data_IF_442047705728
#
_entry.id   IF_442047705728
#
_cell.length_a   1.000
_cell.length_b   1.000
_cell.length_c   1.000
_cell.angle_alpha   90.00
_cell.angle_beta   90.00
_cell.angle_gamma   90.00
#
_symmetry.space_group_name_H-M   'P 1'
#
loop_
_entity.id
_entity.type
_entity.pdbx_description
1 polymer ?
#
# COMPACT_ATOMS: atom_id res chain seq x y z
N UNK A 1 25.70 -25.79 -43.13
CA UNK A 1 25.92 -24.36 -42.75
C UNK A 1 24.59 -23.97 -42.21
N UNK A 2 24.50 -24.38 -39.97
CA UNK A 2 23.60 -24.04 -39.95
C UNK A 2 23.24 -22.38 -39.99
N UNK A 3 21.38 -22.19 -40.27
CA UNK A 3 20.28 -21.06 -40.20
C UNK A 3 20.57 -20.75 -38.30
N UNK A 4 21.76 -19.71 -38.12
CA UNK A 4 21.51 -19.03 -36.92
C UNK A 4 20.14 -18.22 -36.50
N UNK A 5 18.96 -18.60 -36.04
CA UNK A 5 18.05 -18.18 -35.80
C UNK A 5 18.18 -17.00 -34.74
N UNK A 6 18.83 -16.00 -35.04
CA UNK A 6 18.42 -14.41 -34.55
C UNK A 6 17.05 -14.02 -34.83
N UNK A 7 16.74 -14.37 -33.42
CA UNK A 7 15.08 -13.83 -32.96
C UNK A 7 15.66 -13.00 -32.01
N UNK A 8 16.01 -11.38 -32.37
CA UNK A 8 16.68 -10.54 -31.58
C UNK A 8 15.28 -10.72 -30.56
N UNK A 9 15.53 -11.46 -29.15
CA UNK A 9 14.44 -11.18 -28.02
C UNK A 9 14.01 -9.65 -27.86
N UNK A 10 12.71 -9.58 -28.57
CA UNK A 10 12.12 -8.44 -28.29
C UNK A 10 12.48 -8.09 -26.63
N UNK A 11 12.76 -6.75 -27.14
CA UNK A 11 13.09 -5.74 -25.76
C UNK A 11 11.94 -5.58 -25.07
N UNK A 12 11.71 -6.14 -23.55
CA UNK A 12 10.96 -6.39 -22.82
C UNK A 12 10.41 -4.44 -22.38
N UNK A 13 9.21 -4.55 -22.80
CA UNK A 13 8.67 -2.90 -22.47
C UNK A 13 7.54 -2.78 -21.07
N UNK A 14 7.41 -1.89 -20.63
CA UNK A 14 6.46 -1.83 -19.89
C UNK A 14 5.34 -1.32 -20.01
N UNK A 15 3.88 -2.39 -19.48
CA UNK A 15 2.62 -1.52 -19.69
C UNK A 15 1.92 -0.51 -19.10
N UNK A 16 2.43 0.36 -18.92
CA UNK A 16 2.48 1.52 -18.50
C UNK A 16 0.69 1.73 -17.63
N UNK A 17 0.10 1.22 -18.93
CA UNK A 17 -1.40 1.62 -18.70
C UNK A 17 -2.30 0.40 -17.22
N UNK A 18 -1.46 -0.45 -17.68
CA UNK A 18 -1.73 -2.01 -16.30
C UNK A 18 -1.36 -1.44 -14.91
N UNK A 19 -0.08 -0.87 -15.41
CA UNK A 19 0.90 -0.85 -13.82
C UNK A 19 0.21 0.80 -13.24
N UNK A 20 -0.85 1.57 -14.33
CA UNK A 20 -1.14 2.82 -13.61
C UNK A 20 -2.30 2.53 -13.17
N UNK A 21 -3.34 1.32 -13.38
CA UNK A 21 -4.63 0.70 -12.73
C UNK A 21 -4.13 0.17 -11.78
N UNK A 22 -3.18 -0.66 -11.94
CA UNK A 22 -2.88 -1.51 -10.43
C UNK A 22 -2.13 -0.16 -9.27
N UNK A 23 -1.79 1.20 -9.88
CA UNK A 23 -1.68 1.97 -9.12
C UNK A 23 -2.70 2.64 -8.39
N UNK A 24 -4.14 2.62 -8.72
CA UNK A 24 -5.14 2.74 -7.97
C UNK A 24 -5.39 1.98 -7.24
N UNK A 25 -4.66 1.13 -6.00
CA UNK A 25 -4.59 0.30 -5.21
C UNK A 25 -3.60 1.48 -4.29
N UNK A 26 -2.76 1.61 -4.24
CA UNK A 26 -1.33 2.82 -4.11
C UNK A 26 -2.13 4.00 -3.61
N UNK A 27 -3.10 4.61 -4.36
CA UNK A 27 -3.80 5.63 -4.47
C UNK A 27 -4.94 5.73 -3.15
N UNK A 28 -5.09 4.71 -3.31
CA UNK A 28 -6.53 4.34 -2.01
C UNK A 28 -5.69 4.30 -0.70
N UNK A 29 -4.57 3.73 -0.66
CA UNK A 29 -3.54 3.08 0.26
C UNK A 29 -2.70 4.48 1.31
N UNK A 30 -2.92 5.82 0.04
CA UNK A 30 -2.20 7.08 0.55
C UNK A 30 -2.91 8.12 0.63
N UNK A 31 -4.11 7.92 0.02
CA UNK A 31 -5.09 8.90 0.36
C UNK A 31 -6.00 8.56 1.84
N UNK A 32 -6.42 7.25 1.87
CA UNK A 32 -6.44 6.73 3.71
C UNK A 32 -5.57 7.45 4.24
N UNK A 33 -4.04 7.02 4.09
CA UNK A 33 -3.18 7.08 5.53
C UNK A 33 -3.09 9.35 5.30
N UNK A 34 -3.13 9.96 4.20
CA UNK A 34 -2.81 11.12 5.19
C UNK A 34 -3.99 11.73 5.19
N UNK A 35 -5.94 11.12 5.15
CA UNK A 35 -6.54 11.82 6.09
C UNK A 35 -6.57 11.45 7.40
N UNK A 36 -5.73 9.33 7.42
CA UNK A 36 -5.66 9.39 8.65
C UNK A 36 -4.83 10.63 9.95
N UNK A 37 -3.17 10.69 9.13
CA UNK A 37 -2.00 11.62 9.76
C UNK A 37 -3.00 12.93 10.24
N UNK A 38 -3.32 13.24 8.85
CA UNK A 38 -3.85 14.59 9.37
C UNK A 38 -5.24 14.92 10.28
N UNK A 39 -6.25 13.71 10.07
CA UNK A 39 -7.51 14.12 10.63
C UNK A 39 -7.79 13.40 12.28
N UNK A 40 -7.34 12.59 12.60
CA UNK A 40 -7.03 11.80 13.78
C UNK A 40 -6.58 12.58 14.83
N UNK A 41 -5.03 12.94 14.69
CA UNK A 41 -5.16 13.79 16.23
C UNK A 41 -5.56 14.91 16.36
N UNK A 42 -5.97 15.49 15.30
CA UNK A 42 -7.34 16.87 15.48
C UNK A 42 -8.66 15.90 16.31
N UNK A 43 -9.12 15.10 15.80
CA UNK A 43 -10.14 14.49 16.49
C UNK A 43 -9.80 13.95 18.14
N UNK A 44 -8.75 13.47 18.00
CA UNK A 44 -7.83 13.00 19.90
C UNK A 44 -7.83 14.05 20.54
N UNK A 45 -7.54 15.18 20.36
CA UNK A 45 -6.98 16.57 20.73
C UNK A 45 -8.49 17.14 21.39
N UNK A 46 -9.37 17.85 19.84
CA UNK A 46 -10.49 18.64 19.86
C UNK A 46 -11.77 17.66 20.85
N UNK A 47 -11.76 16.76 20.06
CA UNK A 47 -12.65 16.00 21.22
C UNK A 47 -12.84 15.38 22.42
N UNK A 48 -12.04 14.56 22.12
CA UNK A 48 -11.29 13.43 23.56
C UNK A 48 -10.44 14.45 24.63
N UNK A 49 -9.90 15.91 24.24
CA UNK A 49 -9.15 16.50 25.30
C UNK A 49 -7.83 15.28 25.46
N UNK A 50 -7.00 14.62 24.47
CA UNK A 50 -5.66 14.12 24.68
C UNK A 50 -4.98 14.26 24.70
N UNK A 51 -3.87 14.58 25.56
CA UNK A 51 -2.49 15.21 25.26
C UNK A 51 -1.76 14.69 24.48
N UNK A 52 -0.57 15.41 23.75
CA UNK A 52 -0.04 15.39 22.52
C UNK A 52 1.12 13.87 22.36
N UNK A 53 1.21 13.37 24.02
CA UNK A 53 1.72 12.24 24.22
C UNK A 53 1.17 11.00 24.04
N UNK A 54 -0.04 11.06 24.30
CA UNK A 54 -1.13 10.05 24.09
C UNK A 54 -1.67 9.70 22.64
N UNK A 55 -1.82 10.78 22.60
CA UNK A 55 -2.24 11.29 20.50
C UNK A 55 -0.80 10.48 20.11
N UNK A 56 0.42 10.65 20.59
CA UNK A 56 1.46 10.53 19.68
C UNK A 56 1.49 8.44 20.07
N UNK A 57 1.19 8.29 20.86
CA UNK A 57 1.27 6.66 21.43
C UNK A 57 0.14 5.90 20.54
N UNK A 58 -1.27 6.73 20.48
CA UNK A 58 -1.90 5.94 19.74
C UNK A 58 -1.64 6.25 17.98
N UNK A 59 -0.66 7.40 17.71
CA UNK A 59 -0.79 7.08 16.16
C UNK A 59 0.25 6.28 15.84
N UNK A 60 1.36 5.92 17.02
CA UNK A 60 1.87 4.66 16.30
C UNK A 60 1.76 3.65 16.20
N UNK A 61 0.30 3.28 16.54
CA UNK A 61 -0.43 1.64 16.91
C UNK A 61 -0.36 1.11 15.16
N UNK A 62 -0.68 1.90 13.98
CA UNK A 62 -0.27 1.59 12.77
C UNK A 62 0.91 0.85 12.45
N UNK A 63 2.25 1.24 13.00
CA UNK A 63 3.11 1.26 12.52
C UNK A 63 3.33 0.06 12.79
N UNK A 64 3.12 -0.61 14.29
CA UNK A 64 2.79 -1.70 15.03
C UNK A 64 2.60 -2.57 14.19
N UNK A 65 1.05 -2.76 13.83
CA UNK A 65 0.61 -3.61 13.01
C UNK A 65 1.13 -3.50 11.53
N UNK A 66 1.67 -2.69 11.11
CA UNK A 66 2.66 -2.82 10.15
C UNK A 66 3.68 -4.01 10.22
N UNK A 67 4.56 -3.51 10.78
CA UNK A 67 5.56 -4.69 11.56
C UNK A 67 5.28 -5.71 11.52
N UNK A 68 3.91 -6.04 11.98
CA UNK A 68 3.77 -7.59 12.69
C UNK A 68 2.90 -8.19 11.37
N UNK A 69 1.59 -7.40 11.46
CA UNK A 69 0.86 -8.20 10.10
C UNK A 69 1.04 -7.87 8.24
N UNK A 70 2.31 -7.08 8.05
CA UNK A 70 1.93 -6.70 6.45
C UNK A 70 3.15 -7.84 6.32
N UNK A 71 3.95 -8.50 6.62
CA UNK A 71 5.01 -9.65 6.28
C UNK A 71 3.66 -11.27 6.29
N UNK A 72 3.19 -11.04 7.63
CA UNK A 72 2.13 -12.41 7.63
C UNK A 72 1.21 -12.49 6.66
N UNK A 73 0.59 -11.42 6.19
CA UNK A 73 -0.65 -11.17 5.38
C UNK A 73 0.02 -11.39 3.88
N UNK A 74 1.74 -10.85 3.71
CA UNK A 74 2.46 -10.85 1.71
C UNK A 74 2.69 -12.27 2.30
N UNK A 75 2.66 -13.65 2.91
CA UNK A 75 3.01 -14.68 3.10
C UNK A 75 2.00 -15.29 3.20
N UNK A 76 0.65 -15.11 3.72
CA UNK A 76 -0.71 -15.68 4.07
C UNK A 76 -1.38 -15.38 2.09
N UNK A 77 -1.16 -14.11 1.60
CA UNK A 77 -1.50 -14.10 0.57
C UNK A 77 -0.93 -14.56 -0.96
N UNK A 78 0.31 -14.57 -0.61
CA UNK A 78 0.80 -15.81 -1.13
C UNK A 78 0.13 -17.29 -2.00
N UNK A 79 -0.07 -18.16 -0.50
CA UNK A 79 -0.64 -19.22 -0.60
C UNK A 79 -1.66 -18.98 -0.95
N UNK A 80 -2.37 -18.06 -1.12
CA UNK A 80 -3.50 -18.14 -1.41
C UNK A 80 -3.78 -18.21 -3.01
N UNK A 81 -4.95 -19.36 -3.43
CA UNK A 81 -4.98 -19.54 -5.02
C UNK A 81 -6.59 -19.72 -5.11
N UNK A 82 -6.81 -18.48 -6.17
CA UNK A 82 -8.34 -18.59 -6.05
C UNK A 82 -8.88 -18.21 -8.14
N UNK A 83 -9.82 -18.31 -8.34
CA UNK A 83 -10.15 -17.69 -9.62
C UNK A 83 -9.92 -16.34 -9.84
N UNK A 84 -9.36 -15.79 -9.00
CA UNK A 84 -9.46 -14.21 -9.24
C UNK A 84 -7.74 -13.97 -9.25
N UNK A 85 -7.22 -14.93 -8.78
CA UNK A 85 -6.01 -14.20 -8.14
C UNK A 85 -5.30 -14.56 -6.84
N UNK A 86 -3.85 -14.42 -6.25
CA UNK A 86 -3.62 -14.51 -4.83
C UNK A 86 -3.88 -13.57 -4.16
N UNK A 87 -3.86 -12.61 -4.58
CA UNK A 87 -3.48 -10.88 -4.05
C UNK A 87 -5.30 -10.67 -4.06
N UNK A 88 -6.21 -10.34 -4.86
CA UNK A 88 -7.24 -9.97 -4.88
C UNK A 88 -8.45 -9.90 -4.13
N UNK A 89 -8.70 -11.82 -3.62
CA UNK A 89 -9.27 -12.01 -2.56
C UNK A 89 -8.72 -11.21 -1.07
N UNK A 90 -7.81 -10.83 -0.51
CA UNK A 90 -7.43 -9.78 0.06
C UNK A 90 -8.20 -8.67 0.23
N UNK A 91 -7.77 -8.07 -0.76
CA UNK A 91 -8.00 -6.44 -1.16
C UNK A 91 -9.38 -6.41 -1.56
N UNK A 92 -10.62 -7.14 -2.14
CA UNK A 92 -11.90 -7.45 -2.03
C UNK A 92 -12.23 -7.21 -0.64
N UNK A 93 -12.01 -8.24 0.01
CA UNK A 93 -12.43 -8.08 1.86
C UNK A 93 -12.17 -6.53 2.34
N UNK A 94 -10.95 -6.82 1.75
CA UNK A 94 -10.30 -5.63 3.42
C UNK A 94 -10.51 -4.09 2.95
N UNK A 95 -10.65 -3.99 2.05
CA UNK A 95 -10.60 -2.44 1.33
C UNK A 95 -12.20 -2.33 1.98
N UNK A 96 -13.79 -3.22 1.58
CA UNK A 96 -14.48 -2.56 2.02
C UNK A 96 -14.92 -2.60 3.73
N UNK A 97 -14.31 -3.30 4.21
CA UNK A 97 -14.28 -3.32 6.15
C UNK A 97 -13.61 -2.16 6.15
N UNK A 98 -12.52 -1.73 5.58
CA UNK A 98 -11.44 -0.64 5.86
C UNK A 98 -11.62 0.63 5.47
N UNK A 99 -12.91 0.84 4.29
CA UNK A 99 -13.72 2.21 4.15
C UNK A 99 -14.66 1.90 4.99
N UNK A 100 -15.66 0.88 5.25
CA UNK A 100 -16.72 1.08 6.78
C UNK A 100 -16.19 1.43 7.98
N UNK A 101 -15.34 1.20 8.38
CA UNK A 101 -14.29 1.42 9.93
C UNK A 101 -13.91 3.49 9.75
N UNK A 102 -13.27 3.31 8.45
CA UNK A 102 -13.06 4.43 8.20
C UNK A 102 -14.16 6.20 8.26
N UNK A 103 -14.87 5.33 7.35
CA UNK A 103 -16.37 6.28 7.26
C UNK A 103 -16.90 6.27 8.59
N UNK A 104 -16.97 5.17 9.60
CA UNK A 104 -17.91 5.49 10.82
C UNK A 104 -17.09 6.19 12.05
N UNK A 105 -15.51 5.84 11.84
CA UNK A 105 -14.84 6.07 12.86
C UNK A 105 -14.75 7.88 13.47
N UNK A 106 -15.21 9.10 12.65
CA UNK A 106 -15.45 10.24 12.98
C UNK A 106 -16.56 10.46 13.68
N UNK A 107 -17.75 9.29 13.66
CA UNK A 107 -19.30 9.97 14.10
C UNK A 107 -19.33 9.15 15.10
N UNK A 108 -18.00 8.39 15.93
CA UNK A 108 -17.93 8.11 17.21
C UNK A 108 -17.93 8.81 18.22
N UNK A 109 -19.08 9.17 19.25
CA UNK A 109 -18.96 9.98 20.44
C UNK A 109 -18.16 9.67 22.04
N UNK A 110 -17.94 8.52 21.45
CA UNK A 110 -17.08 8.17 23.01
C UNK A 110 -15.77 7.57 22.45
N UNK A 111 -14.53 7.62 23.39
CA UNK A 111 -13.13 6.98 23.08
C UNK A 111 -13.37 6.11 22.69
N UNK A 112 -13.59 5.07 23.31
CA UNK A 112 -13.40 3.75 23.34
C UNK A 112 -13.85 3.50 22.37
N UNK A 113 -15.56 3.56 21.42
CA UNK A 113 -15.89 3.09 20.35
C UNK A 113 -15.12 3.64 18.98
N UNK A 114 -14.57 5.38 19.27
CA UNK A 114 -13.32 6.24 18.24
C UNK A 114 -12.22 5.02 17.98
N UNK A 115 -11.56 4.66 19.29
CA UNK A 115 -10.18 3.92 19.00
C UNK A 115 -10.85 2.70 18.58
N UNK A 116 -11.44 1.51 18.76
CA UNK A 116 -12.57 0.82 18.03
C UNK A 116 -12.49 0.54 16.86
N UNK A 117 -13.12 1.62 16.39
CA UNK A 117 -13.26 2.02 14.92
C UNK A 117 -11.70 2.16 13.86
N UNK A 118 -11.09 2.79 14.97
CA UNK A 118 -9.92 3.32 14.49
C UNK A 118 -8.63 1.82 14.41
N UNK A 119 -8.20 1.48 15.43
CA UNK A 119 -8.04 0.08 15.42
C UNK A 119 -8.25 -1.27 14.37
N UNK A 120 -9.74 -1.26 14.02
CA UNK A 120 -9.71 -2.09 13.02
C UNK A 120 -9.25 -1.24 11.95
N UNK A 121 -9.62 -0.36 11.40
CA UNK A 121 -9.55 0.46 10.20
C UNK A 121 -7.81 -0.03 10.08
N UNK A 122 -7.17 0.55 10.95
CA UNK A 122 -5.15 0.13 10.63
C UNK A 122 -5.01 -1.50 10.75
N UNK A 123 -5.72 -2.12 11.73
CA UNK A 123 -5.62 -3.90 11.22
C UNK A 123 -6.06 -4.18 10.14
N UNK A 124 -7.19 -3.64 9.34
CA UNK A 124 -7.51 -4.40 8.20
C UNK A 124 -6.80 -3.42 6.87
N UNK A 125 -6.51 -2.39 7.18
CA UNK A 125 -5.80 -1.97 6.31
C UNK A 125 -4.23 -2.29 5.80
N UNK A 126 -3.67 -2.72 7.38
CA UNK A 126 -2.66 -3.57 6.99
C UNK A 126 -2.92 -4.87 6.20
N UNK A 127 -4.26 -5.53 6.52
CA UNK A 127 -4.24 -6.99 5.69
C UNK A 127 -4.11 -6.48 4.29
N UNK A 128 -4.72 -5.57 3.57
CA UNK A 128 -5.32 -5.70 2.32
C UNK A 128 -3.74 -4.56 1.96
N UNK A 129 -3.28 -3.53 2.11
CA UNK A 129 -1.53 -2.58 1.77
C UNK A 129 -1.17 -3.89 1.10
N UNK A 130 -0.65 -4.73 2.11
CA UNK A 130 0.55 -5.38 1.49
C UNK A 130 0.05 -6.55 0.39
N UNK A 131 -0.56 -7.25 0.22
CA UNK A 131 -1.22 -7.70 -1.10
C UNK A 131 -1.24 -6.50 -2.69
N UNK A 132 -2.12 -4.85 -2.12
CA UNK A 132 -2.04 -4.39 -3.21
C UNK A 132 -0.02 -3.95 -3.73
N UNK A 133 0.41 -3.85 -2.06
CA UNK A 133 2.23 -3.02 -3.02
C UNK A 133 2.67 -4.45 -3.75
N UNK A 134 2.06 -5.80 -3.36
CA UNK A 134 2.42 -6.60 -4.00
C UNK A 134 2.10 -6.97 -5.53
N UNK A 135 1.34 -6.44 -5.92
CA UNK A 135 0.63 -6.71 -7.65
C UNK A 135 1.30 -6.30 -8.28
N UNK A 136 2.27 -4.75 -8.25
CA UNK A 136 2.69 -4.22 -9.04
C UNK A 136 4.41 -5.68 -9.25
N UNK A 137 5.31 -6.26 -8.49
CA UNK A 137 6.58 -6.79 -8.47
C UNK A 137 5.88 -7.79 -9.31
N UNK A 138 4.47 -8.71 -8.75
CA UNK A 138 3.74 -10.02 -9.35
C UNK A 138 3.12 -9.18 -11.19
N UNK A 139 3.20 -8.69 -11.86
CA UNK A 139 3.14 -8.26 -13.22
C UNK A 139 4.28 -7.96 -13.73
N UNK A 140 5.35 -7.37 -13.61
CA UNK A 140 6.37 -7.00 -13.56
C UNK A 140 7.67 -7.55 -13.95
N UNK A 141 8.19 -7.51 -14.91
CA UNK A 141 9.92 -8.48 -14.94
C UNK A 141 10.73 -7.31 -14.09
N UNK A 142 11.99 -7.85 -13.50
CA UNK A 142 12.59 -6.85 -12.47
C UNK A 142 13.16 -5.62 -13.28
N UNK A 143 13.64 -5.71 -15.08
CA UNK A 143 14.43 -4.49 -14.93
C UNK A 143 13.60 -3.55 -15.39
N UNK A 144 12.40 -3.60 -15.27
CA UNK A 144 11.21 -2.96 -15.23
C UNK A 144 10.95 -1.91 -13.99
N UNK A 145 10.86 -3.20 -12.77
CA UNK A 145 10.28 -3.21 -12.05
C UNK A 145 10.34 -1.90 -11.12
N UNK A 146 11.46 -1.19 -11.46
CA UNK A 146 12.04 0.37 -10.81
C UNK A 146 10.94 1.86 -11.68
N UNK A 147 11.10 1.02 -13.15
CA UNK A 147 9.60 2.38 -13.67
C UNK A 147 8.15 1.99 -13.07
N UNK A 148 7.87 0.92 -12.96
CA UNK A 148 6.50 0.64 -12.41
C UNK A 148 6.25 1.17 -10.68
N UNK A 149 7.24 0.86 -9.80
CA UNK A 149 7.38 1.52 -8.81
C UNK A 149 7.10 3.32 -9.16
N UNK A 150 8.13 3.78 -9.78
CA UNK A 150 7.85 5.45 -10.12
C UNK A 150 6.44 5.70 -10.76
N UNK A 151 5.39 4.91 -11.29
CA UNK A 151 4.23 4.80 -11.36
C UNK A 151 3.05 4.83 -10.35
N UNK A 152 3.51 3.80 -9.71
CA UNK A 152 2.36 3.45 -8.70
C UNK A 152 2.98 4.81 -7.50
N UNK A 153 4.18 5.22 -7.13
CA UNK A 153 4.53 6.09 -6.47
C UNK A 153 3.94 7.60 -6.64
N UNK A 154 3.97 7.91 -8.33
CA UNK A 154 2.60 8.57 -8.47
C UNK A 154 1.56 9.07 -8.37
N UNK A 155 0.92 7.91 -8.08
CA UNK A 155 -0.53 7.50 -8.33
C UNK A 155 -0.79 7.49 -6.70
N UNK A 156 0.00 7.00 -5.70
CA UNK A 156 0.27 7.28 -4.41
C UNK A 156 0.25 8.88 -3.85
N UNK A 157 1.07 9.66 -4.92
CA UNK A 157 1.26 11.32 -4.58
C UNK A 157 -0.14 11.94 -4.89
N UNK A 158 -0.45 11.12 -5.70
CA UNK A 158 -2.18 11.98 -6.82
C UNK A 158 -3.06 11.92 -5.08
N UNK A 159 -3.13 10.11 -4.60
CA UNK A 159 -3.85 9.76 -3.75
C UNK A 159 -3.79 11.25 -2.47
N UNK A 160 -2.56 11.34 -2.06
CA UNK A 160 -2.28 11.92 -1.04
C UNK A 160 -2.38 13.68 -1.26
N UNK A 161 -2.18 14.14 -2.72
CA UNK A 161 -2.67 15.80 -3.06
C UNK A 161 -4.37 15.54 -3.01
N UNK A 162 -4.81 14.24 -3.39
CA UNK A 162 -6.44 14.07 -3.09
C UNK A 162 -6.81 14.57 -1.49
N UNK A 163 -6.60 13.88 -0.74
CA UNK A 163 -6.54 13.66 0.62
C UNK A 163 -5.95 15.06 1.31
N UNK A 164 -4.98 16.14 1.02
CA UNK A 164 -4.68 17.33 1.52
C UNK A 164 -5.49 18.44 1.38
N UNK A 165 -5.97 18.16 -0.54
CA UNK A 165 -6.77 19.34 -0.80
C UNK A 165 -8.56 19.23 -0.42
N UNK A 166 -8.69 18.46 -1.03
CA UNK A 166 -10.12 17.89 -1.59
C UNK A 166 -10.63 17.30 -0.05
N UNK A 167 -10.51 16.45 1.17
CA UNK A 167 -10.34 16.30 2.55
C UNK A 167 -9.82 17.37 3.57
N UNK A 168 -8.84 18.12 2.99
CA UNK A 168 -8.61 18.90 4.07
C UNK A 168 -9.97 20.11 4.09
N UNK A 169 -10.79 20.67 2.72
CA UNK A 169 -11.73 21.48 2.53
C UNK A 169 -12.98 20.54 2.98
N UNK A 170 -13.03 19.36 2.93
CA UNK A 170 -14.14 18.71 3.10
C UNK A 170 -14.13 18.27 4.51
N UNK A 171 -12.70 18.61 5.14
CA UNK A 171 -13.01 18.26 6.88
C UNK A 171 -13.75 19.64 7.57
N UNK A 172 -13.54 20.61 6.54
CA UNK A 172 -14.15 21.68 7.99
C UNK A 172 -15.73 21.80 7.63
N UNK A 173 -16.53 21.29 6.45
CA UNK A 173 -17.50 21.32 6.82
C UNK A 173 -18.33 20.93 7.69
N UNK A 174 -18.02 20.01 8.62
CA UNK A 174 -18.95 19.64 9.35
C UNK A 174 -17.84 19.37 10.35
N UNK A 175 -17.90 20.17 12.02
CA UNK A 175 -17.41 19.55 13.04
C UNK A 175 -16.40 18.60 13.16
N UNK A 176 -17.31 16.89 13.02
CA UNK A 176 -16.70 16.04 13.40
C UNK A 176 -15.98 15.38 12.36
N UNK A 177 -15.82 16.27 11.34
CA UNK A 177 -14.90 15.86 10.53
C UNK A 177 -15.45 14.73 9.42
N UNK A 178 -16.18 14.45 9.43
CA UNK A 178 -16.96 12.99 8.77
C UNK A 178 -16.76 13.02 6.96
N UNK A 179 -16.76 14.44 5.85
CA UNK A 179 -17.05 14.46 4.65
C UNK A 179 -15.61 14.03 4.29
N UNK A 180 -14.73 14.20 5.20
CA UNK A 180 -13.35 14.01 4.77
C UNK A 180 -13.02 12.49 4.55
N UNK A 181 -13.74 11.58 5.91
CA UNK A 181 -13.13 10.11 6.11
C UNK A 181 -14.52 9.50 4.81
N UNK A 182 -15.65 9.56 5.04
CA UNK A 182 -16.18 9.65 4.05
C UNK A 182 -16.04 9.41 2.35
N UNK A 183 -15.27 10.46 2.16
CA UNK A 183 -14.55 11.09 0.76
C UNK A 183 -13.53 9.78 0.41
N UNK A 184 -12.77 9.65 1.68
CA UNK A 184 -11.64 8.94 0.84
C UNK A 184 -12.04 7.26 1.13
N UNK A 185 -13.18 7.00 1.89
CA UNK A 185 -14.10 5.14 1.91
C UNK A 185 -14.41 5.69 0.09
N UNK A 186 -15.32 6.45 -0.11
CA UNK A 186 -15.76 6.41 -1.79
C UNK A 186 -14.78 6.19 -2.11
N UNK A 187 -13.95 6.66 -2.45
CA UNK A 187 -12.45 6.79 -3.48
C UNK A 187 -11.88 5.41 -3.70
N UNK A 188 -11.52 4.84 -1.98
CA UNK A 188 -11.17 3.71 -1.89
C UNK A 188 -12.10 2.24 -2.65
N UNK A 189 -13.36 2.42 -2.72
CA UNK A 189 -14.34 2.06 -3.30
C UNK A 189 -14.55 1.89 -4.80
N UNK A 190 -14.13 3.05 -5.26
CA UNK A 190 -14.09 3.35 -6.74
C UNK A 190 -12.70 2.83 -6.72
N UNK A 191 -11.71 2.77 -6.11
CA UNK A 191 -10.09 1.83 -6.70
C UNK A 191 -10.58 0.61 -6.69
N UNK A 192 -11.01 -0.11 -5.57
CA UNK A 192 -11.39 -1.70 -5.53
C UNK A 192 -12.46 -1.70 -6.54
N UNK A 193 -13.24 -1.02 -7.07
CA UNK A 193 -13.75 -1.08 -8.72
C UNK A 193 -13.34 -1.61 -9.23
N UNK A 194 -11.93 -0.45 -10.00
CA UNK A 194 -11.39 -0.53 -10.95
C UNK A 194 -10.06 -1.41 -10.92
N UNK A 195 -9.73 -2.09 -9.96
CA UNK A 195 -8.65 -3.05 -9.67
C UNK A 195 -10.03 -4.21 -10.30
N UNK A 196 -10.98 -4.52 -9.55
CA UNK A 196 -11.58 -5.67 -9.88
C UNK A 196 -12.05 -5.89 -11.47
N UNK A 197 -12.27 -4.96 -11.52
CA UNK A 197 -12.70 -4.47 -13.51
C UNK A 197 -11.27 -5.20 -14.44
N UNK A 198 -10.61 -4.30 -14.18
CA UNK A 198 -9.21 -3.82 -14.98
C UNK A 198 -7.80 -4.90 -14.51
N UNK A 199 -8.00 -4.99 -13.19
CA UNK A 199 -6.28 -5.86 -12.90
C UNK A 199 -6.70 -7.52 -12.55
N UNK A 200 -5.83 -8.65 -13.42
CA UNK A 200 -5.90 -9.96 -13.61
C UNK A 200 -4.77 -10.28 -12.95
N UNK A 201 -4.50 -10.95 -12.11
CA UNK A 201 -3.32 -11.59 -11.76
C UNK A 201 -2.65 -12.77 -13.12
N UNK A 202 -1.67 -13.05 -13.10
CA UNK A 202 -1.34 -14.39 -13.91
C UNK A 202 -1.43 -15.45 -13.44
N UNK A 203 -1.57 -15.86 -12.12
CA UNK A 203 -2.15 -16.73 -11.22
C UNK A 203 -3.20 -17.33 -11.70
N UNK A 204 -3.89 -16.07 -11.57
CA UNK A 204 -5.66 -16.90 -11.93
C UNK A 204 -6.00 -17.25 -13.30
N UNK A 205 -5.18 -17.10 -14.26
CA UNK A 205 -5.13 -17.81 -15.68
C UNK A 205 -5.01 -19.00 -15.29
N UNK A 206 -3.85 -19.58 -14.33
CA UNK A 206 -3.40 -21.07 -14.49
C UNK A 206 -4.32 -21.79 -13.63
N UNK A 207 -4.72 -21.24 -12.95
CA UNK A 207 -6.11 -21.79 -11.71
C UNK A 207 -7.12 -21.83 -13.08
N UNK A 208 -7.51 -21.32 -14.08
CA UNK A 208 -8.81 -21.55 -14.35
C UNK A 208 -8.07 -22.36 -15.74
N UNK A 209 -6.86 -22.51 -16.10
CA UNK A 209 -6.88 -23.84 -17.06
C UNK A 209 -6.84 -24.90 -16.13
N UNK A 210 -6.15 -25.01 -15.22
CA UNK A 210 -6.28 -26.00 -14.09
C UNK A 210 -7.47 -27.18 -13.95
N UNK A 211 -8.86 -25.89 -13.41
CA UNK A 211 -10.20 -26.73 -13.59
C UNK A 211 -11.17 -26.08 -14.55
N UNK A 212 -10.09 -26.55 -15.99
CA UNK A 212 -10.98 -26.59 -17.56
C UNK A 212 -12.23 -24.84 -17.41
N UNK A 213 -11.56 -24.08 -16.73
CA UNK A 213 -12.94 -22.97 -16.44
C UNK A 213 -12.74 -21.57 -17.73
N UNK A 214 -13.42 -21.72 -18.28
CA UNK A 214 -13.65 -20.77 -19.82
C UNK A 214 -13.12 -18.96 -19.54
N UNK A 215 -11.46 -18.92 -20.15
CA UNK A 215 -10.84 -17.58 -20.18
C UNK A 215 -11.71 -16.70 -21.21
N UNK A 216 -12.16 -15.94 -20.31
CA UNK A 216 -13.02 -14.74 -21.74
C UNK A 216 -12.18 -14.17 -21.99
N UNK A 217 -12.10 -13.34 -23.65
CA UNK A 217 -11.14 -12.33 -23.94
C UNK A 217 -11.29 -10.73 -23.42
N UNK A 218 -11.24 -10.69 -22.44
CA UNK A 218 -11.83 -9.40 -21.58
C UNK A 218 -9.90 -8.60 -21.86
N UNK A 219 -9.84 -7.58 -21.55
CA UNK A 219 -8.91 -6.64 -21.60
C UNK A 219 -7.54 -6.96 -20.52
N UNK A 220 -9.09 -7.21 -19.08
CA UNK A 220 -7.67 -7.55 -18.13
C UNK A 220 -7.65 -9.01 -17.70
N UNK A 221 -7.65 -9.91 -18.90
CA UNK A 221 -7.77 -11.36 -18.91
C UNK A 221 -5.71 -11.05 -20.06
N UNK A 222 -6.14 -10.10 -21.40
CA UNK A 222 -4.59 -9.77 -22.08
C UNK A 222 -3.89 -9.01 -21.12
N UNK A 223 -4.11 -8.38 -20.37
CA UNK A 223 -3.03 -8.15 -19.73
C UNK A 223 -2.03 -9.35 -18.79
N UNK A 224 -2.91 -10.16 -18.09
CA UNK A 224 -2.64 -11.13 -17.51
C UNK A 224 -1.80 -11.80 -18.08
N UNK A 225 -1.91 -12.35 -19.28
CA UNK A 225 -1.69 -13.23 -20.19
C UNK A 225 0.38 -12.46 -20.45
N UNK A 226 -0.16 -11.00 -20.96
CA UNK A 226 1.00 -10.46 -21.59
C UNK A 226 2.55 -10.32 -20.41
N UNK A 227 1.85 -10.01 -18.86
CA UNK A 227 2.49 -10.16 -17.71
C UNK A 227 3.23 -11.57 -17.58
N UNK A 228 2.70 -12.73 -17.55
CA UNK A 228 3.04 -13.94 -17.59
C UNK A 228 4.14 -13.82 -18.58
N UNK A 229 3.34 -14.06 -19.92
CA UNK A 229 4.91 -13.61 -20.44
C UNK A 229 6.27 -12.98 -20.59
N UNK A 230 5.60 -11.99 -20.60
CA UNK A 230 6.97 -10.91 -19.58
C UNK A 230 7.61 -11.39 -18.52
N UNK A 231 6.82 -11.71 -17.42
CA UNK A 231 7.82 -12.41 -16.44
C UNK A 231 8.83 -13.81 -16.97
N UNK A 232 7.99 -14.74 -17.76
CA UNK A 232 8.78 -15.85 -18.16
C UNK A 232 10.07 -15.43 -18.90
N UNK A 233 10.17 -14.11 -19.85
CA UNK A 233 11.30 -14.16 -20.43
C UNK A 233 12.14 -12.81 -19.72
N UNK A 234 11.99 -12.77 -18.61
CA UNK A 234 13.13 -12.24 -17.59
C UNK A 234 14.33 -13.21 -17.01
N UNK A 235 15.36 -12.15 -17.59
CA UNK A 235 16.58 -12.92 -17.87
C UNK A 235 17.19 -13.37 -16.53
N UNK A 236 16.43 -13.10 -15.47
CA UNK A 236 17.22 -12.63 -13.91
C UNK A 236 15.57 -13.83 -13.38
N UNK A 237 14.90 -14.69 -14.00
CA UNK A 237 14.28 -15.36 -13.33
C UNK A 237 14.99 -16.63 -12.69
N UNK A 238 15.21 -17.48 -12.83
CA UNK A 238 16.53 -18.12 -12.13
C UNK A 238 17.38 -17.88 -11.04
N UNK A 239 17.89 -16.73 -11.41
CA UNK A 239 18.59 -16.16 -10.25
C UNK A 239 18.08 -15.90 -9.09
N UNK A 240 16.30 -15.46 -9.08
CA UNK A 240 15.77 -15.18 -8.24
C UNK A 240 14.84 -16.67 -7.50
N UNK A 241 14.69 -17.51 -7.86
CA UNK A 241 14.11 -19.26 -7.66
C UNK A 241 15.06 -19.51 -6.95
N UNK A 242 16.46 -19.68 -7.49
CA UNK A 242 17.79 -19.83 -6.05
C UNK A 242 18.20 -19.07 -5.36
N UNK A 243 17.78 -18.05 -5.33
CA UNK A 243 18.04 -16.75 -4.11
C UNK A 243 16.97 -17.06 -3.18
N UNK A 244 16.08 -17.24 -3.71
CA UNK A 244 14.75 -16.87 -2.83
C UNK A 244 14.57 -18.79 -2.23
N UNK A 245 15.29 -19.57 -2.81
CA UNK A 245 15.35 -20.82 -1.86
C UNK A 245 16.45 -20.90 -0.75
N UNK A 246 17.31 -20.33 -1.46
CA UNK A 246 18.83 -20.27 -0.35
C UNK A 246 18.48 -19.43 0.65
N UNK A 247 17.56 -18.14 0.81
CA UNK A 247 17.14 -17.49 1.49
C UNK A 247 15.67 -18.28 2.37
N UNK A 248 15.42 -18.80 2.36
CA UNK A 248 14.60 -20.23 2.74
C UNK A 248 14.75 -20.67 3.75
N UNK A 249 16.53 -21.06 3.93
CA UNK A 249 17.19 -21.25 4.90
C UNK A 249 17.84 -20.66 5.77
N UNK A 250 17.88 -19.30 5.38
CA UNK A 250 18.91 -18.52 6.71
C UNK A 250 18.15 -17.56 7.11
N UNK A 251 17.84 -17.11 8.23
CA UNK A 251 17.28 -15.68 9.00
C UNK A 251 18.26 -14.73 8.62
N UNK A 252 17.72 -13.51 8.10
CA UNK A 252 18.00 -12.45 7.82
C UNK A 252 19.27 -11.81 8.59
N UNK A 253 18.54 -12.27 10.40
CA UNK A 253 19.95 -11.57 11.21
C UNK A 253 21.15 -12.71 11.23
N UNK A 254 21.31 -14.03 10.78
CA UNK A 254 22.63 -14.99 10.22
C UNK A 254 23.49 -14.53 9.55
N UNK A 255 23.01 -13.57 8.12
CA UNK A 255 23.56 -12.82 7.11
C UNK A 255 24.08 -11.94 7.68
N UNK A 256 23.31 -10.67 8.88
CA UNK A 256 24.34 -9.72 9.32
C UNK A 256 25.74 -10.02 10.21
N UNK A 257 25.39 -11.59 10.30
CA UNK A 257 26.49 -11.84 11.83
C UNK A 257 27.40 -12.06 11.08
N UNK A 258 27.51 -12.89 9.52
CA UNK A 258 28.39 -12.93 8.74
C UNK A 258 28.85 -11.87 8.17
N UNK A 259 28.55 -11.08 8.14
CA UNK A 259 29.42 -9.61 6.86
C UNK A 259 30.74 -8.84 8.15
N UNK A 260 31.50 -8.30 6.63
CA UNK A 260 32.70 -7.96 7.03
C UNK A 260 32.50 -6.36 7.88
N UNK A 261 33.78 -6.43 8.84
CA UNK A 261 33.66 -5.29 9.85
C UNK A 261 33.19 -3.71 8.83
N UNK A 262 33.60 -3.89 8.14
CA UNK A 262 33.57 -2.01 6.86
C UNK A 262 32.07 -2.35 6.78
N UNK A 263 31.45 -3.49 5.84
CA UNK A 263 30.18 -3.97 5.66
C UNK A 263 28.86 -3.48 6.72
N UNK A 264 29.43 -4.39 7.89
CA UNK A 264 28.31 -4.03 8.83
C UNK A 264 28.10 -2.08 9.74
N UNK A 265 29.75 -1.70 9.59
CA UNK A 265 29.22 -0.07 9.39
C UNK A 265 29.08 0.49 8.95
N UNK A 266 29.13 0.13 7.73
CA UNK A 266 28.10 0.59 6.57
C UNK A 266 26.42 0.54 6.61
N UNK A 267 26.40 -0.72 6.54
CA UNK A 267 24.80 -0.80 7.29
C UNK A 267 24.56 -0.59 8.20
N UNK A 268 24.91 -0.41 9.50
CA UNK A 268 24.40 0.36 10.71
C UNK A 268 24.01 1.61 10.48
N UNK A 269 25.24 2.59 9.86
CA UNK A 269 24.87 3.88 9.40
C UNK A 269 23.57 4.03 8.28
N UNK A 270 23.51 3.22 7.24
CA UNK A 270 22.31 3.25 6.77
C UNK A 270 21.55 2.98 7.24
N UNK A 271 21.08 1.84 8.18
CA UNK A 271 19.92 1.76 9.57
C UNK A 271 19.38 2.72 10.22
N UNK A 272 20.97 3.67 10.85
CA UNK A 272 20.45 5.04 11.43
C UNK A 272 19.86 6.01 10.60
N UNK A 273 20.33 6.09 9.23
CA UNK A 273 20.09 7.16 8.51
C UNK A 273 18.30 7.25 7.88
N UNK A 274 18.13 5.50 7.62
CA UNK A 274 16.66 5.52 7.87
C UNK A 274 16.10 5.52 8.83
N UNK A 275 16.25 4.79 9.96
CA UNK A 275 15.61 5.29 11.13
C UNK A 275 15.32 6.71 11.67
N UNK A 276 16.51 7.72 11.81
CA UNK A 276 16.72 9.01 11.68
C UNK A 276 15.41 9.79 10.53
N UNK A 277 15.77 9.39 9.51
CA UNK A 277 14.80 9.82 8.89
C UNK A 277 13.11 9.58 8.99
N UNK A 278 12.61 8.37 8.96
CA UNK A 278 11.39 8.17 9.63
C UNK A 278 11.03 8.57 11.01
N UNK A 279 12.01 8.74 11.87
CA UNK A 279 11.36 9.44 12.94
C UNK A 279 10.92 11.01 12.81
N UNK A 280 11.90 11.90 12.39
CA UNK A 280 11.83 13.05 11.56
C UNK A 280 10.29 13.23 11.28
N UNK A 281 10.36 12.68 9.91
CA UNK A 281 9.15 12.56 9.20
C UNK A 281 7.52 12.24 9.74
N UNK A 282 7.84 10.40 10.39
CA UNK A 282 6.51 10.57 11.30
C UNK A 282 6.16 11.61 12.19
N UNK A 283 7.09 12.18 12.84
CA UNK A 283 6.86 13.03 13.93
C UNK A 283 6.17 14.95 13.24
N UNK A 284 6.49 14.79 12.60
CA UNK A 284 6.07 15.64 11.53
C UNK A 284 4.83 15.39 10.94
N UNK A 285 4.68 14.76 10.21
CA UNK A 285 3.54 14.12 9.90
C UNK A 285 2.25 14.25 10.66
N UNK A 286 2.19 13.65 11.93
CA UNK A 286 1.19 13.38 12.79
C UNK A 286 1.12 14.82 13.97
N UNK A 287 1.96 15.49 13.89
CA UNK A 287 1.49 16.75 14.85
C UNK A 287 1.68 17.99 14.14
N UNK A 288 1.60 18.11 12.40
CA UNK A 288 2.00 18.99 12.25
C UNK A 288 0.32 19.74 11.82
N UNK A 289 -0.56 19.32 11.61
CA UNK A 289 -1.67 19.71 11.85
C UNK A 289 -2.09 20.36 13.16
N UNK A 290 -2.13 19.08 14.70
CA UNK A 290 -2.28 19.81 15.53
C UNK A 290 -1.13 21.65 15.88
N UNK A 291 -0.05 21.40 15.28
CA UNK A 291 1.27 22.60 15.10
C UNK A 291 0.17 24.07 14.83
N UNK A 292 -0.08 23.76 13.84
CA UNK A 292 -0.60 24.62 12.83
C UNK A 292 -1.78 25.11 13.23
N UNK A 293 -3.08 24.40 13.89
CA UNK A 293 -3.86 24.86 15.01
C UNK A 293 -3.88 25.24 15.72
N UNK A 294 -2.82 24.60 16.98
CA UNK A 294 -2.69 25.78 17.73
C UNK A 294 -1.64 26.66 18.18
N UNK A 295 -0.94 26.44 17.12
CA UNK A 295 0.24 28.11 17.24
C UNK A 295 -0.04 28.99 16.38
N UNK A 296 -0.97 28.87 15.23
CA UNK A 296 -1.83 30.00 13.91
C UNK A 296 -3.44 29.89 14.23
N UNK A 297 -4.29 29.01 14.85
CA UNK A 297 -5.28 29.27 15.36
C UNK A 297 -6.08 29.38 13.72
N UNK A 298 -5.39 28.77 12.82
CA UNK A 298 -6.14 28.15 11.62
C UNK A 298 -6.72 26.65 11.54
N UNK A 299 -7.94 26.39 10.77
CA UNK A 299 -8.93 25.54 11.01
C UNK A 299 -7.85 24.35 10.85
N UNK A 300 -8.72 23.01 11.03
CA UNK A 300 -8.45 21.68 11.03
C UNK A 300 -8.06 21.35 9.44
N UNK A 301 -9.03 21.74 8.46
CA UNK A 301 -8.78 21.69 6.82
C UNK A 301 -7.68 22.64 6.35
N UNK A 302 -7.94 24.25 6.43
CA UNK A 302 -6.67 24.34 6.50
C UNK A 302 -5.20 24.31 6.53
N UNK A 303 -4.82 24.05 8.21
CA UNK A 303 -4.00 22.94 8.45
C UNK A 303 -3.05 21.91 7.31
N UNK A 304 -4.62 21.07 6.83
CA UNK A 304 -4.48 20.29 6.28
C UNK A 304 -3.55 20.30 4.83
N UNK A 305 -4.06 21.45 3.90
CA UNK A 305 -3.85 21.84 2.97
C UNK A 305 -2.28 23.02 2.77
N UNK A 306 -1.63 23.15 4.25
CA UNK A 306 -0.44 23.24 4.10
C UNK A 306 0.91 22.37 3.90
#
# INVERSE_FOLDING_TARGET
>A
MSKQNSTAKAALKLNYKQIFLIGFGFLASSLAWSIYNSQVPLILEQRFQLSGVLIGTIMTIDNFFGVIFQPLVGAASDKTRTRIGRRMPWIIVGIPVCALFFSLAPLQQTLWAFMGAIIIFNLVMSLWRSPVISLMPDVTARPLRSKANGVINMMGGIGSILAFLVGGILSDIRDDKFFAFFFASVLMMIALFILLKFVREPDSLSFREEHNISIKNTISNRWAYQAREALADDPHAKDEEEAQAAEGKKRSFAAFLTLPGAEKRSLLFLLLAVFSWFMGFNAIEAFFTLFATNTYGISGGSATMM
#
